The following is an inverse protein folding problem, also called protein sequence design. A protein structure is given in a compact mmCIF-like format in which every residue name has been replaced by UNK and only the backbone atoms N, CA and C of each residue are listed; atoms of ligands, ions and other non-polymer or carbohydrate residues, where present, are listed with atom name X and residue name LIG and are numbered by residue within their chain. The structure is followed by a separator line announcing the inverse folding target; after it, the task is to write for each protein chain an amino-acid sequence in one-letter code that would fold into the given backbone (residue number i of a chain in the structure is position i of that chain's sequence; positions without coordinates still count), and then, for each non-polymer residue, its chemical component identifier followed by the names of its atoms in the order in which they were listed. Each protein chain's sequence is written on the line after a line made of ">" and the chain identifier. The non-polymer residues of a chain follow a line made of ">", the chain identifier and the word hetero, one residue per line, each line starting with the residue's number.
data_IF_655065533603
#
_entry.id   IF_655065533603
#
_cell.length_a   1.000
_cell.length_b   1.000
_cell.length_c   1.000
_cell.angle_alpha   90.00
_cell.angle_beta   90.00
_cell.angle_gamma   90.00
#
_symmetry.space_group_name_H-M   'P 1'
#
loop_
_entity.id
_entity.type
_entity.pdbx_description
1 polymer ?
#
# COMPACT_ATOMS: atom_id res chain seq x y z
N UNK A 1 -27.70 13.40 26.93
CA UNK A 1 -26.56 14.00 27.16
C UNK A 1 -25.26 13.49 26.75
N UNK A 2 -25.13 12.05 27.41
CA UNK A 2 -23.02 11.70 27.03
C UNK A 2 -23.28 10.99 25.69
N UNK A 3 -24.13 10.42 25.31
CA UNK A 3 -24.09 9.57 23.88
C UNK A 3 -23.84 10.57 22.54
N UNK A 4 -24.44 12.17 22.79
CA UNK A 4 -24.04 13.17 21.80
C UNK A 4 -22.94 13.73 22.18
N UNK A 5 -22.26 13.63 23.26
CA UNK A 5 -20.74 14.29 23.38
C UNK A 5 -19.67 13.29 23.66
N UNK A 6 -19.92 11.88 23.37
CA UNK A 6 -18.99 11.39 23.10
C UNK A 6 -19.25 10.87 21.56
N UNK A 7 -20.09 11.38 20.72
CA UNK A 7 -20.51 11.39 19.47
C UNK A 7 -19.27 12.48 18.74
N UNK A 8 -19.57 13.69 19.43
CA UNK A 8 -18.90 14.54 19.03
C UNK A 8 -17.21 15.15 19.04
N UNK A 9 -16.68 13.91 19.80
CA UNK A 9 -15.59 13.64 20.28
C UNK A 9 -14.87 12.96 19.68
N UNK A 10 -15.68 11.63 19.11
CA UNK A 10 -15.02 10.50 18.45
C UNK A 10 -15.09 11.65 16.40
N UNK A 11 -15.80 12.51 16.26
CA UNK A 11 -16.09 13.15 14.64
C UNK A 11 -14.89 13.63 15.34
N UNK A 12 -15.04 14.81 15.94
CA UNK A 12 -13.59 15.92 16.10
C UNK A 12 -12.44 15.14 16.60
N UNK A 13 -12.32 14.00 16.98
CA UNK A 13 -11.20 13.13 16.91
C UNK A 13 -10.51 12.43 15.65
N UNK A 14 -11.57 12.00 14.47
CA UNK A 14 -11.37 11.95 13.29
C UNK A 14 -11.08 13.09 12.10
N UNK A 15 -11.83 14.29 12.17
CA UNK A 15 -10.98 15.42 11.68
C UNK A 15 -9.92 16.18 12.41
N UNK A 16 -9.61 15.93 13.84
CA UNK A 16 -8.30 16.17 13.92
C UNK A 16 -7.48 15.18 13.32
N UNK A 17 -7.61 13.92 13.05
CA UNK A 17 -6.15 12.79 12.58
C UNK A 17 -6.38 12.90 11.45
N UNK A 18 -7.46 13.42 10.81
CA UNK A 18 -7.57 13.98 9.39
C UNK A 18 -6.37 15.23 9.31
N UNK A 19 -6.77 16.17 9.47
CA UNK A 19 -6.10 17.60 9.77
C UNK A 19 -4.61 17.66 10.44
N UNK A 20 -4.01 16.43 11.19
CA UNK A 20 -2.75 16.39 11.44
C UNK A 20 -2.58 15.16 10.49
N UNK A 21 -2.63 14.65 9.63
CA UNK A 21 -2.28 13.32 8.80
C UNK A 21 -1.19 13.18 8.33
N UNK A 22 -0.61 14.67 8.51
CA UNK A 22 0.80 15.28 7.62
C UNK A 22 2.05 14.54 8.82
N UNK A 23 1.67 14.26 10.12
CA UNK A 23 2.31 14.11 11.27
C UNK A 23 2.21 12.34 11.37
N UNK A 24 0.72 12.18 11.92
CA UNK A 24 0.13 11.37 12.52
C UNK A 24 0.02 10.25 11.17
N UNK A 25 0.38 10.08 10.13
CA UNK A 25 0.10 9.32 8.96
C UNK A 25 1.43 8.56 8.81
N UNK A 26 2.65 9.25 9.12
CA UNK A 26 4.03 8.50 9.38
C UNK A 26 4.10 7.86 10.57
N UNK A 27 3.55 8.62 11.47
CA UNK A 27 3.70 8.01 13.18
C UNK A 27 3.09 6.54 13.05
N UNK A 28 2.41 6.84 12.39
CA UNK A 28 1.73 5.12 12.40
C UNK A 28 1.96 4.09 11.31
N UNK A 29 2.90 4.46 10.62
CA UNK A 29 3.42 3.64 9.42
C UNK A 29 4.67 3.34 10.15
N UNK A 30 5.07 3.97 10.78
CA UNK A 30 6.87 4.07 11.53
C UNK A 30 6.38 2.84 12.90
N UNK A 31 5.72 3.06 13.32
CA UNK A 31 4.86 1.59 14.36
C UNK A 31 4.85 0.53 13.80
N UNK A 32 4.29 0.57 12.75
CA UNK A 32 3.75 -0.26 11.82
C UNK A 32 5.09 -1.58 11.31
N UNK A 33 5.81 -0.52 10.61
CA UNK A 33 7.36 -1.26 10.52
C UNK A 33 8.40 -1.40 11.40
N UNK A 34 8.02 -0.24 12.23
CA UNK A 34 8.72 -0.90 13.44
C UNK A 34 8.98 -2.65 13.88
N UNK A 35 7.49 -2.95 14.24
CA UNK A 35 7.10 -3.75 14.38
C UNK A 35 7.03 -5.22 13.48
N UNK A 36 7.78 -5.28 11.98
CA UNK A 36 8.14 -6.25 11.15
C UNK A 36 9.62 -6.00 11.85
N UNK A 37 10.48 -5.14 11.75
CA UNK A 37 11.74 -4.73 12.07
C UNK A 37 12.24 -5.20 13.32
N UNK A 38 11.52 -5.53 14.52
CA UNK A 38 11.82 -5.78 15.25
C UNK A 38 12.44 -6.82 15.61
N UNK A 39 12.06 -8.20 15.02
CA UNK A 39 12.59 -9.50 15.04
C UNK A 39 14.05 -9.22 14.77
N UNK A 40 14.40 -8.45 13.59
CA UNK A 40 15.62 -7.87 12.96
C UNK A 40 16.39 -7.32 14.07
N UNK A 41 15.84 -6.70 14.97
CA UNK A 41 16.73 -5.91 16.20
C UNK A 41 16.81 -6.71 17.11
N UNK A 42 16.27 -7.55 17.54
CA UNK A 42 16.44 -8.64 18.46
C UNK A 42 17.32 -9.80 18.38
N UNK A 43 18.13 -9.74 16.90
CA UNK A 43 18.95 -10.64 16.38
C UNK A 43 20.10 -9.89 16.22
N UNK A 44 20.09 -8.62 16.12
CA UNK A 44 21.29 -7.97 16.20
C UNK A 44 21.87 -7.68 17.56
N UNK A 45 21.04 -7.37 18.52
CA UNK A 45 21.53 -7.54 20.21
C UNK A 45 21.65 -8.84 20.31
N UNK A 46 20.85 -9.84 20.00
CA UNK A 46 21.62 -10.92 20.31
C UNK A 46 23.47 -11.58 19.51
N UNK A 47 23.69 -10.98 19.02
CA UNK A 47 25.27 -10.58 18.40
C UNK A 47 26.30 -10.05 19.62
N UNK A 48 25.77 -9.50 20.27
CA UNK A 48 25.90 -8.44 21.41
C UNK A 48 26.45 -6.98 20.95
N UNK A 49 25.79 -6.31 19.50
CA UNK A 49 25.52 -5.15 18.96
C UNK A 49 25.28 -4.17 20.01
N UNK A 50 25.75 -3.56 19.97
CA UNK A 50 24.98 -2.17 21.11
C UNK A 50 23.59 -1.54 20.39
N UNK A 51 23.03 -1.35 20.74
CA UNK A 51 21.66 -0.75 20.23
C UNK A 51 21.60 -0.17 19.71
N UNK A 52 22.10 1.22 19.67
CA UNK A 52 21.65 2.68 19.03
C UNK A 52 23.14 1.60 17.31
N UNK A 53 23.69 0.97 17.61
CA UNK A 53 24.38 0.36 16.40
C UNK A 53 23.42 -0.18 15.91
N UNK A 54 22.83 -1.22 16.51
CA UNK A 54 21.73 -2.00 15.67
C UNK A 54 20.85 -0.81 14.85
N UNK A 55 20.50 0.02 15.62
CA UNK A 55 19.06 0.95 15.11
C UNK A 55 20.06 1.55 14.00
N UNK A 56 20.82 2.40 13.78
CA UNK A 56 21.68 2.61 13.06
C UNK A 56 21.58 1.83 11.48
N UNK A 57 22.33 0.41 11.77
CA UNK A 57 22.82 -0.33 10.91
C UNK A 57 20.93 -0.72 9.66
N UNK A 58 19.98 -0.69 10.99
CA UNK A 58 18.72 -1.08 10.37
C UNK A 58 18.20 0.18 9.03
N UNK A 59 18.26 0.97 9.63
CA UNK A 59 18.12 2.59 9.33
C UNK A 59 19.13 2.83 7.79
N UNK A 60 20.01 2.23 7.79
CA UNK A 60 21.01 2.51 6.87
C UNK A 60 20.65 1.95 5.38
N UNK A 61 20.17 0.43 5.88
CA UNK A 61 20.03 -0.73 4.99
C UNK A 61 18.57 -0.39 4.64
N UNK A 62 17.47 0.59 5.14
CA UNK A 62 15.93 0.78 4.75
C UNK A 62 16.73 2.72 3.95
N UNK A 63 17.52 3.20 4.44
CA UNK A 63 17.72 4.02 3.52
C UNK A 63 18.43 3.90 2.42
N UNK A 64 19.06 3.21 1.84
CA UNK A 64 19.88 2.40 0.67
C UNK A 64 18.78 1.75 -0.14
N UNK A 65 17.78 0.62 0.60
CA UNK A 65 16.96 0.55 -0.03
C UNK A 65 16.00 1.46 -0.63
N UNK A 66 15.22 2.37 -0.42
CA UNK A 66 14.54 3.26 -0.74
C UNK A 66 15.74 3.72 -1.35
N UNK A 67 17.08 4.41 -1.50
CA UNK A 67 17.56 5.15 -2.39
C UNK A 67 17.56 4.23 -3.33
N UNK A 68 17.72 3.10 -3.57
CA UNK A 68 17.87 2.39 -5.20
C UNK A 68 16.40 2.31 -5.33
N UNK A 69 15.23 1.78 -4.76
CA UNK A 69 13.92 2.48 -5.00
C UNK A 69 14.13 3.88 -5.90
N UNK A 70 14.39 4.69 -5.21
CA UNK A 70 14.10 6.04 -5.63
C UNK A 70 14.80 6.11 -7.22
N UNK A 71 15.86 5.51 -7.59
CA UNK A 71 17.01 6.01 -8.76
C UNK A 71 16.27 5.10 -9.76
N UNK A 72 15.94 4.05 -9.67
CA UNK A 72 15.09 3.00 -10.31
C UNK A 72 13.59 3.88 -11.08
N UNK A 73 12.98 4.64 -9.71
CA UNK A 73 11.87 5.03 -9.89
C UNK A 73 12.02 6.46 -11.27
N UNK A 74 12.89 6.55 -10.32
CA UNK A 74 13.52 8.32 -11.09
C UNK A 74 13.88 8.04 -12.72
N UNK A 75 15.08 6.96 -13.22
CA UNK A 75 15.48 6.73 -14.03
C UNK A 75 14.12 6.17 -15.29
N UNK A 76 13.25 5.53 -14.43
CA UNK A 76 12.05 4.69 -15.15
C UNK A 76 11.08 6.29 -15.59
N UNK A 77 10.97 7.24 -14.69
CA UNK A 77 10.32 8.29 -14.81
C UNK A 77 10.88 9.06 -16.12
N UNK A 78 11.93 9.47 -16.20
CA UNK A 78 12.84 10.27 -17.05
C UNK A 78 12.83 9.26 -19.21
N UNK A 79 12.87 7.96 -18.88
CA UNK A 79 12.35 6.80 -19.89
C UNK A 79 11.03 7.32 -20.58
N UNK A 80 9.94 7.35 -19.00
CA UNK A 80 8.85 7.54 -19.42
C UNK A 80 8.45 8.92 -20.44
N UNK A 81 9.19 10.23 -19.90
CA UNK A 81 9.22 11.62 -20.15
C UNK A 81 9.88 11.54 -21.69
N UNK A 82 10.64 10.86 -21.74
CA UNK A 82 11.34 10.85 -23.33
C UNK A 82 10.20 10.64 -24.36
N UNK A 83 9.55 8.85 -24.03
CA UNK A 83 8.73 8.12 -24.88
C UNK A 83 7.21 8.43 -24.94
N UNK A 84 6.71 9.17 -23.24
CA UNK A 84 5.81 10.13 -23.78
C UNK A 84 4.33 10.26 -25.08
N UNK A 85 5.36 11.35 -26.22
CA UNK A 85 4.65 11.62 -27.36
C UNK A 85 4.47 10.72 -28.44
N UNK A 86 5.28 9.58 -28.37
CA UNK A 86 4.69 8.38 -28.92
C UNK A 86 4.16 7.68 -28.46
N UNK A 87 3.51 7.49 -27.36
CA UNK A 87 2.22 7.03 -26.50
C UNK A 87 0.85 8.06 -26.56
N UNK A 88 1.23 9.40 -26.82
CA UNK A 88 0.05 10.23 -26.98
C UNK A 88 -0.15 10.15 -28.29
N UNK A 89 0.54 9.95 -29.38
CA UNK A 89 0.52 9.95 -30.85
C UNK A 89 -0.80 8.66 -31.29
N UNK A 90 0.55 7.79 -31.04
CA UNK A 90 -0.67 6.40 -30.65
C UNK A 90 -1.85 6.51 -30.13
N UNK A 91 -2.39 6.64 -28.89
CA UNK A 91 -3.79 6.92 -28.43
C UNK A 91 -4.37 7.62 -29.40
N UNK A 92 -3.83 8.93 -30.14
CA UNK A 92 -4.42 9.33 -31.21
C UNK A 92 -4.89 9.36 -32.36
N UNK A 93 -3.91 8.04 -33.02
CA UNK A 93 -4.16 7.14 -34.01
C UNK A 93 -5.45 6.13 -33.75
N UNK A 94 -5.09 5.52 -32.61
CA UNK A 94 -6.13 4.65 -32.32
C UNK A 94 -7.86 5.34 -32.12
N UNK A 95 -8.03 6.99 -31.52
CA UNK A 95 -8.88 7.31 -31.24
C UNK A 95 -9.77 7.71 -33.00
N UNK A 96 -8.78 8.26 -33.56
CA UNK A 96 -9.58 8.21 -35.00
C UNK A 96 -9.78 7.28 -35.46
N UNK A 97 -8.69 5.84 -35.32
CA UNK A 97 -9.07 4.71 -36.36
C UNK A 97 -10.09 4.03 -35.73
N UNK A 98 -10.66 3.90 -34.25
CA UNK A 98 -12.12 3.66 -33.63
C UNK A 98 -13.44 4.52 -34.44
N UNK A 99 -12.86 6.02 -34.14
CA UNK A 99 -13.94 6.54 -34.41
C UNK A 99 -14.59 6.61 -35.64
N UNK A 100 -13.40 6.92 -37.19
CA UNK A 100 -14.31 6.99 -38.11
C UNK A 100 -14.54 5.43 -38.65
N UNK A 101 -14.42 4.12 -38.02
CA UNK A 101 -14.52 2.81 -38.10
C UNK A 101 -16.24 2.88 -37.65
N UNK A 102 -16.63 3.53 -36.49
CA UNK A 102 -17.70 3.92 -35.67
C UNK A 102 -18.82 4.57 -36.55
N UNK A 103 -18.26 5.38 -36.80
CA UNK A 103 -18.82 6.80 -37.86
C UNK A 103 -19.27 6.13 -39.42
N UNK A 104 -17.90 5.69 -40.01
CA UNK A 104 -18.52 4.42 -41.16
C UNK A 104 -19.69 3.51 -41.09
N UNK A 105 -19.52 3.05 -39.92
CA UNK A 105 -20.25 1.79 -39.88
C UNK A 105 -22.00 2.20 -39.40
N UNK A 106 -21.90 3.17 -38.77
CA UNK A 106 -23.06 3.46 -38.44
C UNK A 106 -24.18 4.78 -39.33
N UNK A 107 -23.10 5.63 -39.87
CA UNK A 107 -23.58 6.28 -41.32
C UNK A 107 -23.34 7.78 -40.23
N UNK A 108 -23.10 8.00 -39.52
CA UNK A 108 -22.82 9.20 -38.37
C UNK A 108 -22.46 10.48 -39.85
N UNK A 109 -22.61 11.52 -38.95
CA UNK A 109 -21.98 12.71 -39.51
C UNK A 109 -20.72 13.50 -39.13
N UNK A 110 -20.40 13.13 -37.53
CA UNK A 110 -19.67 13.84 -36.91
C UNK A 110 -19.35 12.98 -35.88
N UNK A 111 -18.00 12.90 -35.12
CA UNK A 111 -17.76 12.81 -33.90
C UNK A 111 -17.13 13.71 -33.20
N UNK A 112 -17.18 13.66 -31.86
CA UNK A 112 -16.92 14.88 -31.28
C UNK A 112 -15.04 14.58 -31.54
N UNK A 113 -14.19 15.05 -31.58
CA UNK A 113 -12.73 15.23 -31.37
C UNK A 113 -12.50 15.84 -30.08
N UNK A 114 -12.47 14.24 -29.78
CA UNK A 114 -11.27 14.83 -28.18
C UNK A 114 -10.19 15.00 -28.46
N UNK A 115 -9.52 15.67 -29.03
CA UNK A 115 -8.18 16.52 -29.16
C UNK A 115 -8.00 17.59 -29.50
N UNK A 116 -9.42 17.90 -30.23
CA UNK A 116 -9.34 19.46 -30.84
C UNK A 116 -9.54 20.05 -29.45
N UNK A 117 -8.59 22.07 -29.56
CA UNK A 117 -8.77 22.50 -28.75
C UNK A 117 -8.23 22.50 -27.48
N UNK A 118 -7.64 21.05 -27.06
CA UNK A 118 -6.98 20.63 -25.67
C UNK A 118 -4.78 20.87 -25.93
N UNK A 119 -4.44 21.17 -25.64
CA UNK A 119 -3.25 20.92 -25.75
C UNK A 119 -2.61 19.65 -24.53
N UNK A 120 -2.74 18.53 -25.01
CA UNK A 120 -2.01 17.81 -24.05
C UNK A 120 -1.27 17.28 -23.81
N UNK A 121 0.36 17.92 -24.57
CA UNK A 121 1.36 17.81 -24.37
C UNK A 121 1.39 19.40 -23.11
N UNK A 122 1.06 19.93 -22.91
CA UNK A 122 0.54 21.22 -21.77
C UNK A 122 0.18 20.40 -20.31
N UNK A 123 -1.04 19.57 -20.76
CA UNK A 123 -1.37 18.97 -19.43
C UNK A 123 -0.27 17.79 -19.05
N UNK A 124 0.13 17.25 -19.93
CA UNK A 124 1.34 16.13 -19.47
C UNK A 124 2.13 16.86 -18.66
N UNK A 125 2.80 17.93 -19.04
CA UNK A 125 3.85 18.80 -18.27
C UNK A 125 3.70 19.05 -16.98
N UNK A 126 2.23 19.52 -16.92
CA UNK A 126 1.65 20.00 -15.25
C UNK A 126 1.03 18.77 -14.84
N UNK A 127 0.76 17.20 -15.10
CA UNK A 127 1.12 16.18 -14.55
C UNK A 127 2.47 15.86 -13.85
N UNK A 128 3.27 15.89 -14.68
CA UNK A 128 4.87 15.69 -14.67
C UNK A 128 5.20 16.72 -13.08
N UNK A 129 5.19 18.32 -13.23
CA UNK A 129 5.74 19.20 -12.53
C UNK A 129 4.73 18.61 -10.81
N UNK A 130 3.24 18.45 -11.37
CA UNK A 130 2.70 17.96 -9.84
C UNK A 130 3.48 16.71 -9.47
N UNK A 131 3.85 15.67 -10.14
CA UNK A 131 4.47 14.46 -9.46
C UNK A 131 5.57 14.58 -8.88
N UNK A 132 6.29 15.94 -9.45
CA UNK A 132 7.90 16.08 -8.93
C UNK A 132 7.68 16.72 -7.37
N UNK A 133 6.44 17.35 -7.41
CA UNK A 133 6.01 18.02 -5.88
C UNK A 133 5.53 16.92 -5.24
N UNK A 134 5.24 15.78 -5.70
CA UNK A 134 4.89 14.80 -4.95
C UNK A 134 5.92 14.14 -3.99
N UNK A 135 6.85 14.16 -5.17
CA UNK A 135 8.46 13.31 -4.52
C UNK A 135 8.84 13.70 -3.81
N UNK A 136 8.91 15.25 -3.51
CA UNK A 136 9.54 16.33 -2.45
C UNK A 136 8.53 15.56 -1.37
N UNK A 137 7.28 15.95 -1.18
CA UNK A 137 6.64 15.41 0.11
C UNK A 137 6.80 14.43 0.50
N UNK A 138 7.06 13.31 -0.39
CA UNK A 138 7.45 12.00 0.08
C UNK A 138 8.93 11.72 1.08
N UNK A 139 9.48 12.88 0.28
CA UNK A 139 10.95 13.00 1.03
C UNK A 139 11.10 13.64 2.31
N UNK A 140 9.75 14.30 2.73
CA UNK A 140 9.58 14.72 3.90
C UNK A 140 8.68 13.79 4.83
N UNK A 141 8.00 12.83 4.50
CA UNK A 141 7.08 12.08 5.08
C UNK A 141 7.98 10.64 5.61
N UNK A 142 9.19 10.41 4.50
CA UNK A 142 10.45 9.58 4.97
C UNK A 142 11.20 9.79 5.76
N UNK A 143 11.46 11.18 5.93
CA UNK A 143 12.16 11.58 6.88
C UNK A 143 11.86 11.62 8.14
N UNK A 144 10.54 11.86 8.63
CA UNK A 144 9.86 12.19 9.41
C UNK A 144 9.57 10.92 10.06
N UNK A 145 8.95 9.43 9.12
CA UNK A 145 9.14 8.31 9.61
C UNK A 145 10.68 7.74 10.54
N UNK A 146 11.76 8.06 9.82
CA UNK A 146 12.91 7.27 10.21
C UNK A 146 13.21 8.07 11.28
N UNK A 147 12.90 9.31 11.54
CA UNK A 147 12.79 9.98 13.02
C UNK A 147 12.30 9.54 14.03
N UNK A 148 10.62 8.68 13.68
CA UNK A 148 9.72 8.05 14.69
C UNK A 148 10.68 7.14 14.82
N UNK A 149 10.64 6.23 13.78
CA UNK A 149 11.36 4.49 14.03
C UNK A 149 12.42 4.75 14.82
N UNK A 150 13.42 5.44 14.60
CA UNK A 150 14.67 5.90 15.43
C UNK A 150 14.31 5.79 17.34
N UNK A 151 13.29 7.09 17.35
CA UNK A 151 12.79 7.21 18.41
C UNK A 151 12.52 5.70 18.95
N UNK A 152 11.33 5.28 18.47
CA UNK A 152 10.26 3.91 19.09
C UNK A 152 11.64 2.50 19.02
N UNK A 153 12.29 2.61 18.22
CA UNK A 153 13.50 1.34 18.67
C UNK A 153 14.45 1.40 19.74
N UNK A 154 14.81 2.91 19.92
CA UNK A 154 15.50 3.19 21.48
C UNK A 154 14.73 3.04 22.40
N UNK A 155 13.59 3.59 22.39
CA UNK A 155 12.26 3.75 23.45
C UNK A 155 11.69 2.52 23.90
N UNK A 156 11.60 1.07 23.04
CA UNK A 156 10.86 -0.08 23.43
C UNK A 156 11.45 -0.37 24.52
N UNK A 157 12.82 -1.00 25.38
CA UNK A 157 12.86 -1.72 26.24
C UNK A 157 12.97 -0.75 27.39
N UNK A 158 11.93 0.30 27.59
CA UNK A 158 11.64 0.72 28.65
C UNK A 158 9.90 0.90 28.65
N UNK A 159 9.53 0.32 27.57
CA UNK A 159 8.17 0.54 27.72
C UNK A 159 7.40 -0.55 28.34
N UNK A 160 8.30 -1.86 28.63
CA UNK A 160 7.56 -2.88 30.11
C UNK A 160 7.55 -1.93 31.23
N UNK A 161 9.00 -0.87 31.69
CA UNK A 161 9.00 -0.52 32.90
C UNK A 161 8.05 0.40 33.28
N UNK A 162 7.90 1.23 31.85
CA UNK A 162 6.90 2.22 31.94
C UNK A 162 5.51 1.81 32.29
N UNK A 163 5.32 0.72 31.50
CA UNK A 163 3.67 0.40 31.39
C UNK A 163 3.60 -0.35 33.15
N UNK A 164 4.21 -1.38 33.76
CA UNK A 164 4.26 -1.24 35.00
C UNK A 164 4.75 -0.72 36.43
N UNK A 165 5.28 0.62 35.82
CA UNK A 165 5.14 1.57 36.65
C UNK A 165 3.78 2.44 36.69
N UNK A 166 3.39 2.40 35.80
CA UNK A 166 1.85 3.53 35.26
C UNK A 166 0.87 2.80 35.87
N UNK A 167 0.23 1.52 35.86
CA UNK A 167 -0.49 0.55 35.86
C UNK A 167 -0.33 -0.42 36.86
N UNK A 168 -1.59 -0.62 38.12
CA UNK A 168 -1.27 -2.47 38.27
C UNK A 168 -1.24 -3.70 37.50
N UNK A 169 -0.32 -4.25 38.84
CA UNK A 169 0.24 -5.56 38.50
C UNK A 169 -0.84 -6.45 37.41
N UNK A 170 -2.13 -6.59 37.41
CA UNK A 170 -2.86 -7.00 36.37
C UNK A 170 -3.12 -6.47 35.28
N UNK A 171 -3.37 -5.14 35.21
CA UNK A 171 -3.36 -3.91 33.85
C UNK A 171 -2.21 -4.20 33.22
N UNK A 172 -0.98 -4.09 33.92
CA UNK A 172 0.53 -4.15 33.33
C UNK A 172 0.85 -5.39 33.01
N UNK A 173 0.54 -6.83 32.71
CA UNK A 173 -0.22 -7.65 32.48
C UNK A 173 -0.72 -8.23 31.19
N UNK A 174 -2.10 -7.35 31.30
CA UNK A 174 -2.99 -7.26 29.84
C UNK A 174 -2.35 -6.99 28.92
N UNK A 175 -1.59 -5.74 29.42
CA UNK A 175 -0.74 -4.87 28.42
C UNK A 175 0.07 -5.15 27.62
N UNK A 176 1.04 -5.97 28.32
CA UNK A 176 2.11 -6.67 27.70
C UNK A 176 1.72 -7.66 26.82
N UNK A 177 0.42 -8.51 27.37
CA UNK A 177 0.23 -9.47 26.35
C UNK A 177 -0.58 -9.09 25.31
N UNK A 178 -1.12 -8.03 25.58
CA UNK A 178 -1.80 -7.08 24.25
C UNK A 178 -1.04 -6.73 23.56
N UNK A 179 0.01 -5.95 23.82
CA UNK A 179 1.48 -5.84 22.92
C UNK A 179 2.22 -6.98 22.40
N UNK A 180 2.79 -7.49 23.24
CA UNK A 180 3.19 -8.73 22.10
C UNK A 180 2.74 -9.48 20.82
N UNK A 181 0.87 -9.98 21.47
CA UNK A 181 0.77 -10.61 20.51
C UNK A 181 0.08 -9.58 19.21
N UNK A 182 0.13 -8.27 19.41
CA UNK A 182 0.23 -7.16 18.19
C UNK A 182 1.08 -7.13 17.11
N UNK A 183 2.51 -6.86 17.98
CA UNK A 183 3.64 -7.45 17.78
C UNK A 183 3.73 -8.44 16.37
N UNK A 184 3.41 -9.61 17.42
CA UNK A 184 3.75 -10.98 16.89
C UNK A 184 2.41 -10.93 15.09
N UNK A 185 1.65 -10.34 15.32
CA UNK A 185 0.26 -10.24 14.06
C UNK A 185 0.91 -9.71 12.75
N UNK A 186 1.16 -8.43 13.50
CA UNK A 186 1.33 -7.15 12.73
C UNK A 186 2.77 -6.98 12.04
N UNK A 187 3.71 -7.57 12.66
CA UNK A 187 5.11 -7.90 11.86
C UNK A 187 5.06 -9.28 11.19
N UNK A 188 4.24 -10.44 11.81
CA UNK A 188 3.70 -11.23 10.88
C UNK A 188 3.29 -10.67 9.74
N UNK A 189 2.37 -10.14 9.53
CA UNK A 189 1.46 -9.26 8.11
C UNK A 189 2.11 -9.02 7.34
N UNK A 190 2.47 -7.75 8.02
CA UNK A 190 3.59 -6.90 6.81
C UNK A 190 5.04 -7.87 6.12
N UNK A 191 5.59 -8.84 6.81
CA UNK A 191 6.84 -9.73 6.22
C UNK A 191 6.33 -10.65 5.11
N UNK A 192 4.71 -11.40 5.38
CA UNK A 192 4.38 -11.86 4.64
C UNK A 192 4.23 -11.28 3.50
N UNK A 193 3.19 -9.92 4.10
CA UNK A 193 2.97 -8.93 2.49
C UNK A 193 4.00 -8.45 1.55
N UNK A 194 5.30 -8.11 2.84
CA UNK A 194 6.54 -7.45 1.51
C UNK A 194 6.90 -8.90 0.66
N UNK A 195 6.76 -10.12 1.17
CA UNK A 195 7.51 -10.86 0.40
C UNK A 195 6.28 -11.60 -1.11
N UNK A 196 5.25 -11.74 -0.59
CA UNK A 196 4.29 -11.63 -1.62
C UNK A 196 4.31 -10.64 -2.53
N UNK A 197 4.22 -8.92 -2.00
CA UNK A 197 4.10 -8.31 -3.13
C UNK A 197 5.73 -8.32 -3.79
N UNK A 198 6.55 -8.37 -3.57
CA UNK A 198 8.45 -9.04 -4.10
C UNK A 198 8.05 -10.09 -4.81
N UNK A 199 7.54 -10.73 -5.05
CA UNK A 199 7.06 -12.00 -6.33
C UNK A 199 6.00 -11.53 -7.40
N UNK A 200 4.81 -11.12 -6.48
CA UNK A 200 4.06 -10.49 -7.62
C UNK A 200 4.93 -9.53 -8.57
N UNK A 201 5.45 -8.25 -7.86
CA UNK A 201 6.12 -7.44 -8.60
C UNK A 201 7.34 -8.50 -9.59
N UNK A 202 7.94 -9.06 -9.45
CA UNK A 202 8.94 -10.09 -9.85
C UNK A 202 8.50 -10.42 -10.95
N UNK A 203 7.47 -10.93 -11.03
CA UNK A 203 6.13 -11.99 -11.66
C UNK A 203 5.98 -11.20 -12.90
N UNK A 204 5.57 -10.22 -12.67
CA UNK A 204 4.99 -8.82 -13.67
C UNK A 204 5.94 -8.45 -13.97
N UNK A 205 7.29 -7.81 -13.59
CA UNK A 205 8.51 -7.62 -14.36
C UNK A 205 9.00 -8.61 -15.32
N UNK A 206 8.86 -10.08 -15.22
CA UNK A 206 9.82 -11.12 -15.72
C UNK A 206 8.59 -11.06 -16.99
N UNK A 207 7.51 -11.03 -16.74
CA UNK A 207 6.31 -11.49 -17.62
C UNK A 207 6.41 -10.33 -18.90
N UNK A 208 6.06 -8.89 -18.49
CA UNK A 208 6.63 -7.89 -19.26
C UNK A 208 7.44 -7.67 -20.18
N UNK A 209 8.68 -8.03 -19.51
CA UNK A 209 9.91 -8.17 -19.96
C UNK A 209 10.14 -9.41 -21.42
N UNK A 210 9.67 -10.30 -21.08
CA UNK A 210 9.49 -11.70 -22.11
C UNK A 210 8.37 -11.45 -23.18
N UNK A 211 7.40 -10.57 -23.04
CA UNK A 211 6.46 -9.92 -23.79
C UNK A 211 6.34 -8.59 -24.82
N UNK A 212 7.82 -8.37 -24.14
CA UNK A 212 8.49 -6.77 -24.73
C UNK A 212 7.42 -5.91 -24.75
N UNK A 213 6.55 -5.68 -23.24
CA UNK A 213 6.12 -4.54 -23.09
C UNK A 213 7.20 -3.59 -22.77
N UNK A 214 7.03 -2.11 -22.51
CA UNK A 214 7.89 -0.91 -22.23
C UNK A 214 7.13 -0.94 -20.92
N UNK A 215 8.55 -0.68 -20.39
CA UNK A 215 8.50 -0.03 -18.82
C UNK A 215 8.66 -0.78 -17.97
N UNK A 216 8.80 -2.05 -18.07
CA UNK A 216 8.92 -3.54 -17.18
C UNK A 216 9.12 -3.30 -15.81
N UNK A 217 10.23 -2.83 -15.70
CA UNK A 217 10.95 -2.56 -14.27
C UNK A 217 9.95 -1.74 -13.53
N UNK A 218 9.25 -0.59 -14.17
CA UNK A 218 8.26 0.40 -13.73
C UNK A 218 7.04 -0.48 -13.12
N UNK A 219 6.23 -1.47 -14.39
CA UNK A 219 5.15 -1.85 -13.44
C UNK A 219 5.81 -2.67 -13.07
N UNK A 220 6.50 -3.62 -12.71
CA UNK A 220 6.97 -4.46 -11.26
C UNK A 220 7.17 -3.71 -10.43
N UNK A 221 7.79 -2.43 -10.13
CA UNK A 221 7.78 -1.67 -9.31
C UNK A 221 6.45 -1.63 -8.51
N UNK A 222 5.75 -0.60 -9.81
CA UNK A 222 4.42 -0.35 -8.94
C UNK A 222 3.32 -1.37 -8.42
N UNK A 223 2.97 -2.81 -9.51
CA UNK A 223 2.41 -3.91 -8.88
C UNK A 223 3.11 -4.54 -7.42
N UNK A 224 4.76 -4.06 -7.35
CA UNK A 224 5.14 -4.93 -5.86
C UNK A 224 4.58 -3.27 -4.58
N UNK A 225 4.07 -2.25 -5.05
CA UNK A 225 3.64 -1.19 -3.93
C UNK A 225 2.46 -1.06 -3.94
N UNK A 226 1.77 -1.67 -5.11
CA UNK A 226 0.30 -1.24 -5.01
C UNK A 226 -0.31 -2.71 -4.01
N UNK A 227 0.40 -3.88 -4.42
CA UNK A 227 -0.14 -4.80 -3.77
C UNK A 227 -0.14 -5.01 -2.22
N UNK A 228 0.22 -3.99 -1.26
CA UNK A 228 0.07 -3.89 -0.60
C UNK A 228 -1.38 -3.51 -0.46
N UNK A 229 -1.87 -2.73 -1.24
CA UNK A 229 -3.70 -2.10 -1.05
C UNK A 229 -4.11 -3.45 -1.28
N UNK A 230 -5.11 -4.29 -0.43
CA UNK A 230 -5.65 -5.06 -1.09
C UNK A 230 -7.24 -5.46 -2.45
N UNK A 231 -6.96 -6.15 -2.84
CA UNK A 231 -7.81 -6.45 -4.23
C UNK A 231 -7.73 -4.97 -4.97
N UNK A 232 -7.87 -3.97 -4.62
CA UNK A 232 -7.65 -2.63 -5.23
C UNK A 232 -6.20 -1.90 -6.12
N UNK A 233 -5.12 -2.43 -5.13
CA UNK A 233 -4.07 -2.46 -6.16
C UNK A 233 -3.81 -3.44 -7.15
N UNK A 234 -4.39 -4.29 -6.49
CA UNK A 234 -4.22 -5.62 -8.02
C UNK A 234 -4.49 -4.89 -9.04
N UNK A 235 -6.23 -5.25 -9.19
CA UNK A 235 -6.99 -4.23 -9.98
C UNK A 235 -6.35 -3.15 -10.80
N UNK A 236 -6.42 -2.14 -9.97
CA UNK A 236 -5.34 -1.28 -10.65
C UNK A 236 -4.00 -1.38 -11.71
N UNK A 237 -3.48 -2.07 -11.31
CA UNK A 237 -1.93 -2.79 -11.61
C UNK A 237 -2.42 -3.18 -13.20
N UNK A 238 -3.53 -4.25 -13.11
CA UNK A 238 -3.91 -5.45 -14.42
C UNK A 238 -4.41 -4.31 -15.19
N UNK A 239 -5.28 -3.29 -14.90
CA UNK A 239 -6.11 -2.49 -15.83
C UNK A 239 -4.92 -0.96 -16.57
N UNK A 240 -4.25 -0.81 -15.90
CA UNK A 240 -2.98 0.17 -16.56
C UNK A 240 -2.35 -0.44 -17.74
N UNK A 241 -1.70 -1.47 -17.26
CA UNK A 241 -0.87 -2.30 -17.81
C UNK A 241 -1.34 -3.08 -19.28
N UNK A 242 -3.00 -3.40 -18.78
CA UNK A 242 -3.32 -3.77 -20.43
C UNK A 242 -3.79 -1.89 -21.00
N UNK A 243 -4.01 -1.31 -20.50
CA UNK A 243 -4.19 0.15 -21.21
C UNK A 243 -3.02 0.20 -22.16
N UNK A 244 -1.94 0.28 -21.36
CA UNK A 244 -0.66 0.47 -21.88
C UNK A 244 -0.16 -0.50 -23.05
N UNK A 245 -0.30 -2.04 -22.85
CA UNK A 245 -0.25 -2.93 -23.96
C UNK A 245 -1.45 -2.72 -25.70
N UNK A 246 -2.34 -2.36 -24.85
CA UNK A 246 -3.39 -1.85 -26.11
C UNK A 246 -2.83 -0.75 -27.16
N UNK A 247 -2.31 0.34 -26.27
CA UNK A 247 -1.80 1.18 -27.13
C UNK A 247 -0.02 1.16 -27.87
N UNK A 248 0.39 0.08 -26.96
CA UNK A 248 1.66 -0.25 -27.68
C UNK A 248 2.03 -1.35 -28.88
N UNK A 249 0.78 -1.99 -28.77
CA UNK A 249 0.69 -3.24 -29.45
C UNK A 249 -0.58 -3.16 -30.77
N UNK A 250 -1.20 -1.72 -30.98
CA UNK A 250 -2.07 -1.49 -31.55
C UNK A 250 -1.94 -1.23 -33.13
N UNK A 251 -2.28 -2.12 -34.15
CA UNK A 251 -4.15 -2.60 -34.08
C UNK A 251 -4.00 -4.39 -33.37
N UNK A 252 -2.66 -4.75 -33.47
CA UNK A 252 -2.55 -5.81 -32.72
C UNK A 252 -3.96 -5.91 -31.42
N UNK A 253 -4.74 -6.83 -31.35
CA UNK A 253 -5.35 -6.85 -30.11
C UNK A 253 -5.03 -7.94 -29.25
N UNK A 254 -4.21 -9.62 -30.06
CA UNK A 254 -4.26 -10.60 -29.21
C UNK A 254 -2.75 -9.86 -28.36
N UNK A 255 -2.02 -9.53 -28.49
CA UNK A 255 -1.05 -9.00 -27.11
C UNK A 255 -1.68 -8.72 -26.15
N UNK A 256 -2.17 -7.01 -26.33
CA UNK A 256 -2.88 -6.81 -25.11
C UNK A 256 -3.80 -7.54 -24.49
N UNK A 257 -4.88 -8.61 -25.20
CA UNK A 257 -5.45 -9.41 -24.42
C UNK A 257 -4.67 -11.13 -23.78
N UNK A 258 -2.88 -11.11 -24.18
CA UNK A 258 -3.03 -11.82 -23.45
C UNK A 258 -1.90 -11.45 -22.23
N UNK A 259 -1.80 -10.15 -22.43
CA UNK A 259 -1.02 -9.04 -21.43
C UNK A 259 -2.13 -8.92 -20.19
N UNK A 260 -3.20 -9.01 -20.66
CA UNK A 260 -4.15 -8.69 -19.50
C UNK A 260 -4.58 -9.97 -18.71
N UNK A 261 -4.41 -10.89 -19.65
CA UNK A 261 -4.83 -12.12 -18.89
C UNK A 261 -3.90 -13.13 -17.96
N UNK A 262 -2.75 -12.73 -18.89
CA UNK A 262 -1.52 -13.00 -17.76
C UNK A 262 -1.31 -12.67 -16.42
N UNK A 263 -1.54 -11.11 -16.38
CA UNK A 263 -1.24 -10.26 -15.40
C UNK A 263 -2.79 -10.56 -14.34
N UNK A 264 -3.81 -10.76 -15.09
CA UNK A 264 -4.74 -11.18 -14.24
C UNK A 264 -4.60 -12.49 -13.58
N UNK A 265 -4.05 -13.42 -14.26
CA UNK A 265 -3.71 -14.76 -13.92
C UNK A 265 -2.50 -15.19 -12.57
N UNK A 266 -1.63 -13.43 -12.68
CA UNK A 266 -0.38 -13.94 -11.50
C UNK A 266 -1.08 -13.44 -10.55
N UNK A 267 -1.96 -12.24 -10.74
CA UNK A 267 -2.68 -11.51 -9.20
C UNK A 267 -3.82 -12.71 -8.67
N UNK A 268 -4.82 -13.32 -9.58
CA UNK A 268 -4.99 -14.34 -8.72
C UNK A 268 -4.74 -15.31 -8.33
N UNK A 269 -3.39 -15.81 -8.36
CA UNK A 269 -2.54 -16.87 -8.03
C UNK A 269 -1.72 -16.13 -6.76
N UNK A 270 -1.98 -15.44 -6.99
CA UNK A 270 -0.96 -14.47 -6.19
C UNK A 270 -1.57 -13.92 -4.39
N UNK A 271 -2.95 -13.45 -4.83
CA UNK A 271 -3.51 -13.01 -4.08
C UNK A 271 -4.63 -13.84 -3.71
N UNK A 272 -5.08 -14.50 -4.61
CA UNK A 272 -6.32 -15.16 -3.81
C UNK A 272 -6.32 -16.39 -3.59
N UNK A 273 -5.12 -16.87 -4.14
CA UNK A 273 -4.25 -18.69 -3.60
C UNK A 273 -2.78 -18.45 -2.59
N UNK A 274 -2.02 -17.64 -2.98
CA UNK A 274 -0.96 -17.78 -2.29
C UNK A 274 -0.64 -17.07 -1.02
N UNK A 275 -1.13 -16.00 -1.15
CA UNK A 275 -1.46 -14.46 -0.15
C UNK A 275 -2.64 -15.46 1.52
N UNK A 276 -3.27 -15.89 1.01
CA UNK A 276 -4.22 -16.53 2.24
C UNK A 276 -3.73 -17.89 2.86
N UNK A 277 -2.84 -18.43 2.15
CA UNK A 277 -2.14 -19.87 2.70
C UNK A 277 -1.42 -19.16 3.49
N UNK A 278 -0.51 -18.29 3.34
CA UNK A 278 0.59 -18.17 3.88
C UNK A 278 0.48 -17.52 5.21
N UNK A 279 -0.21 -16.50 4.95
CA UNK A 279 -0.81 -15.43 6.40
C UNK A 279 -2.01 -16.19 7.28
N UNK A 280 -2.15 -17.61 6.59
CA UNK A 280 -3.26 -18.55 7.15
C UNK A 280 -4.37 -17.80 8.06
N UNK A 281 -5.42 -18.59 8.95
CA UNK A 281 -6.77 -18.10 9.48
C UNK A 281 -6.36 -16.99 10.55
N UNK A 282 -4.95 -16.31 10.86
CA UNK A 282 -4.60 -15.52 11.76
C UNK A 282 -5.24 -14.53 12.10
N UNK A 283 -5.58 -13.64 11.23
CA UNK A 283 -6.37 -12.35 10.87
C UNK A 283 -7.62 -12.20 11.27
N UNK A 284 -7.85 -13.44 10.89
CA UNK A 284 -9.32 -13.86 11.71
C UNK A 284 -10.59 -12.63 11.48
N UNK A 285 -10.26 -11.33 10.41
CA UNK A 285 -11.11 -10.19 10.36
C UNK A 285 -12.82 -10.68 8.72
N UNK A 286 -13.36 -10.03 8.74
CA UNK A 286 -14.13 -9.98 7.77
C UNK A 286 -14.40 -9.40 6.42
N UNK A 287 -14.03 -9.96 5.54
CA UNK A 287 -13.49 -9.03 4.14
C UNK A 287 -14.24 -7.89 3.65
N UNK A 288 -16.02 -7.65 4.52
CA UNK A 288 -16.61 -6.36 4.33
C UNK A 288 -15.88 -5.30 5.34
N UNK A 289 -15.73 -5.65 6.28
CA UNK A 289 -15.16 -4.53 7.16
C UNK A 289 -14.04 -4.41 6.76
N UNK A 290 -12.61 -5.14 6.50
CA UNK A 290 -11.43 -4.60 5.39
C UNK A 290 -12.23 -3.74 4.37
N UNK A 291 -12.99 -4.06 3.35
CA UNK A 291 -13.22 -3.00 2.20
C UNK A 291 -13.57 -1.53 3.30
N UNK A 292 -14.68 -1.68 3.93
CA UNK A 292 -14.91 -0.45 5.16
C UNK A 292 -13.45 0.35 5.20
N UNK A 293 -12.41 -0.48 6.01
CA UNK A 293 -11.93 0.34 6.91
C UNK A 293 -10.68 0.43 5.98
N UNK A 294 -10.37 -0.04 4.43
CA UNK A 294 -9.79 0.35 3.29
C UNK A 294 -10.29 1.93 2.83
N UNK A 295 -11.94 1.76 2.73
CA UNK A 295 -12.57 3.34 1.81
C UNK A 295 -12.11 4.01 3.00
N UNK A 296 -12.51 4.16 4.48
CA UNK A 296 -12.44 4.89 5.85
C UNK A 296 -10.87 5.63 5.24
N UNK A 297 -9.68 4.45 5.76
CA UNK A 297 -8.41 4.75 5.83
C UNK A 297 -7.71 5.32 4.88
N UNK A 298 -8.34 5.02 3.61
CA UNK A 298 -7.88 5.93 2.01
C UNK A 298 -8.43 7.50 2.43
N UNK A 299 -9.63 7.65 3.03
CA UNK A 299 -9.99 8.70 2.54
C UNK A 299 -9.57 9.38 4.03
N UNK A 300 -9.18 8.93 5.13
CA UNK A 300 -8.35 9.52 6.05
C UNK A 300 -6.92 10.04 5.60
N UNK A 301 -6.04 9.07 5.36
CA UNK A 301 -4.76 9.22 5.48
C UNK A 301 -4.07 9.06 3.73
N UNK A 302 -5.04 9.04 2.43
CA UNK A 302 -4.90 8.46 1.23
C UNK A 302 -3.86 7.35 1.33
N UNK A 303 -3.49 6.82 0.59
CA UNK A 303 -1.93 5.91 0.01
C UNK A 303 -1.79 5.31 1.61
N UNK A 304 -1.17 6.17 1.94
CA UNK A 304 -0.39 5.46 3.32
C UNK A 304 -1.56 4.83 4.20
N UNK A 305 -3.11 5.59 4.39
CA UNK A 305 -3.78 5.14 4.95
C UNK A 305 -4.65 3.72 4.40
N UNK A 306 -4.75 3.66 2.99
CA UNK A 306 -4.57 2.78 2.14
C UNK A 306 -4.20 1.21 2.40
N UNK A 307 -2.71 1.44 2.61
CA UNK A 307 -1.97 0.59 3.15
C UNK A 307 -2.31 -0.03 4.59
N UNK A 308 -2.27 0.73 5.44
CA UNK A 308 -2.55 0.70 6.51
C UNK A 308 -3.75 -0.05 7.14
N UNK A 309 -4.73 -0.09 6.81
CA UNK A 309 -6.60 -0.42 6.78
C UNK A 309 -6.24 -1.53 7.59
N UNK A 310 -5.47 -2.58 6.74
CA UNK A 310 -5.59 -3.87 7.32
C UNK A 310 -4.95 -4.41 9.05
N UNK A 311 -3.75 -3.76 8.66
CA UNK A 311 -3.08 -4.22 10.49
C UNK A 311 -4.02 -2.86 11.13
N UNK A 312 -4.35 -1.59 10.75
CA UNK A 312 -5.00 -1.42 12.21
C UNK A 312 -6.39 -1.57 12.37
N UNK A 313 -7.07 -2.66 11.57
CA UNK A 313 -8.27 -3.26 11.63
C UNK A 313 -7.95 -4.19 12.43
N UNK A 314 -6.69 -5.38 12.44
CA UNK A 314 -6.43 -6.05 13.28
C UNK A 314 -5.89 -6.09 14.42
N UNK A 315 -5.21 -4.89 14.37
CA UNK A 315 -4.80 -4.47 15.94
C UNK A 315 -5.85 -3.91 16.72
N UNK A 316 -6.99 -3.31 16.20
CA UNK A 316 -8.16 -2.44 16.86
C UNK A 316 -9.46 -3.71 17.56
N UNK A 317 -9.29 -5.18 16.65
CA UNK A 317 -10.13 -6.13 16.76
C UNK A 317 -8.98 -6.97 17.99
N UNK A 318 -7.74 -7.33 17.66
CA UNK A 318 -7.08 -7.86 18.93
C UNK A 318 -7.43 -6.53 20.49
N UNK A 319 -7.25 -5.28 20.30
CA UNK A 319 -7.48 -4.99 21.24
C UNK A 319 -8.90 -5.00 21.73
N UNK A 320 -10.22 -5.01 21.20
CA UNK A 320 -11.23 -4.83 21.68
C UNK A 320 -11.86 -6.49 22.24
N UNK A 321 -10.83 -7.40 21.63
CA UNK A 321 -11.05 -8.97 22.09
C UNK A 321 -10.43 -8.95 24.00
N UNK A 322 -9.85 -8.17 23.96
CA UNK A 322 -9.12 -8.09 25.88
C UNK A 322 -10.30 -7.96 26.72
N UNK A 323 -11.06 -6.67 26.22
CA UNK A 323 -12.23 -5.78 26.99
C UNK A 323 -13.25 -6.17 27.07
N UNK A 324 -13.77 -6.91 28.04
CA UNK A 324 -15.04 -7.26 28.12
C UNK A 324 -16.43 -6.53 27.88
N UNK A 325 -16.06 -4.84 27.83
CA UNK A 325 -17.38 -4.19 27.41
C UNK A 325 -16.78 -3.65 26.06
N UNK A 326 -15.55 -4.50 25.63
CA UNK A 326 -16.05 -4.37 23.84
C UNK A 326 -15.37 -5.40 23.09
N UNK A 327 -15.72 -6.52 23.57
CA UNK A 327 -15.39 -7.91 23.11
C UNK A 327 -16.53 -8.25 22.24
N UNK A 328 -17.95 -7.60 22.03
CA UNK A 328 -19.05 -7.70 21.11
C UNK A 328 -18.09 -7.09 19.69
N UNK A 329 -17.41 -5.83 19.98
CA UNK A 329 -17.26 -5.40 18.26
C UNK A 329 -16.01 -6.33 17.85
N UNK A 330 -15.40 -7.16 18.73
CA UNK A 330 -13.83 -7.85 18.67
C UNK A 330 -14.88 -8.91 17.38
N UNK A 331 -16.33 -9.93 17.79
CA UNK A 331 -16.69 -10.47 17.20
C UNK A 331 -17.49 -10.64 16.16
N UNK A 332 -17.92 -8.83 16.25
CA UNK A 332 -18.83 -8.76 15.15
C UNK A 332 -17.51 -8.13 13.75
N UNK A 333 -16.17 -7.60 14.43
CA UNK A 333 -15.34 -7.61 13.32
C UNK A 333 -14.61 -9.00 12.82
N UNK A 334 -14.78 -10.26 13.31
CA UNK A 334 -14.75 -12.04 13.00
C UNK A 334 -15.11 -12.21 11.58
N UNK A 335 -14.88 -13.02 11.26
CA UNK A 335 -15.27 -13.92 9.93
C UNK A 335 -16.54 -14.55 10.24
N UNK A 336 -17.01 -14.66 11.49
CA UNK A 336 -17.93 -15.44 11.83
C UNK A 336 -17.69 -16.99 12.24
N UNK A 337 -16.56 -17.76 11.56
CA UNK A 337 -15.82 -18.45 11.93
C UNK A 337 -15.04 -19.18 12.89
N UNK A 338 -15.71 -19.04 14.19
CA UNK A 338 -14.91 -19.52 15.48
C UNK A 338 -14.57 -21.04 15.59
N UNK A 339 -13.86 -21.31 14.91
CA UNK A 339 -13.09 -22.60 14.88
C UNK A 339 -12.63 -22.73 17.39
N UNK A 340 -13.75 -23.00 17.72
CA UNK A 340 -13.67 -23.38 18.73
C UNK A 340 -12.76 -24.39 18.94
N UNK A 341 -11.64 -24.61 19.33
CA UNK A 341 -10.74 -25.49 19.82
C UNK A 341 -9.53 -24.61 21.10
#
# INVERSE_FOLDING_TARGET
>A
MHSLLVLLFLIGGIFFLKATAAVFAPLVFAVMISFMLFPVMQKLEKFHIPRVLAVTIIMSVLAVLLYIIFVILQNSFNLFMTDYPRYLNQFRDIYYDITNKIMEKFQLQAAPDFFAGTDWNRVVQNYVISLSSTFTKMAGYIFLLFIFMFFLFLEYPYLNQKINQAFSFRESKKFTIISARILKLIGRYFIVKTIISFFTGLEVYLVLTLLKVDFPLVWGGIAFVLNFVPTVGSTVVVVLISIQGTVQFYPDLFMPALIFLINLGIQQLMGNFIEPRIQGSNLNVSPVLILISLAFMAWLWGAVGAVLAVPITVMLRVVFGYFDSTRFLSILMSTGYSKNK
#
